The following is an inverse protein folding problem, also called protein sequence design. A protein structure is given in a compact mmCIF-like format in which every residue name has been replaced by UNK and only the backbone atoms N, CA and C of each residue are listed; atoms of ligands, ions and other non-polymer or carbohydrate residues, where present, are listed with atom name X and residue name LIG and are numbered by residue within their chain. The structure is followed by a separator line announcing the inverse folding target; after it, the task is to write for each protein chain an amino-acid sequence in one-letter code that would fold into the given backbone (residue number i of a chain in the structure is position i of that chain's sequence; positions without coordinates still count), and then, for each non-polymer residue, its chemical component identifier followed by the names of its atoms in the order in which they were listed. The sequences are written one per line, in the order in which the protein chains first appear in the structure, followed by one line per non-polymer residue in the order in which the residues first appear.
data_IF_602753037723
#
_entry.id   IF_602753037723
#
_cell.length_a   1.000
_cell.length_b   1.000
_cell.length_c   1.000
_cell.angle_alpha   90.00
_cell.angle_beta   90.00
_cell.angle_gamma   90.00
#
_symmetry.space_group_name_H-M   'P 1'
#
loop_
_entity.id
_entity.type
_entity.pdbx_description
1 polymer ?
#
# COMPACT_ATOMS: atom_id res chain seq x y z
N UNK A 1 -17.86 -0.58 -4.20
CA UNK A 1 -17.47 -1.79 -3.20
C UNK A 1 -16.71 -2.86 -3.94
N UNK A 2 -15.07 -2.41 -3.07
CA UNK A 2 -13.93 -3.08 -3.51
C UNK A 2 -14.81 -4.90 -3.78
N UNK A 3 -14.59 -5.41 -4.79
CA UNK A 3 -14.53 -7.17 -4.89
C UNK A 3 -13.31 -7.81 -4.29
N UNK A 4 -13.75 -8.59 -3.72
CA UNK A 4 -12.14 -8.90 -2.66
C UNK A 4 -12.19 -10.03 -3.95
N UNK A 5 -10.38 -9.93 -4.05
CA UNK A 5 -9.81 -10.83 -4.88
C UNK A 5 -9.80 -12.54 -4.38
N UNK A 6 -9.75 -13.28 -4.70
CA UNK A 6 -9.22 -14.85 -4.39
C UNK A 6 -7.73 -14.58 -4.93
N UNK A 7 -6.54 -15.75 -4.46
CA UNK A 7 -5.18 -15.51 -4.64
C UNK A 7 -4.96 -16.27 -6.04
N UNK A 8 -5.80 -16.89 -6.58
CA UNK A 8 -5.52 -17.51 -8.12
C UNK A 8 -6.06 -16.06 -8.94
N UNK A 9 -6.88 -14.92 -8.30
CA UNK A 9 -7.18 -14.22 -9.49
C UNK A 9 -5.95 -12.96 -9.37
N UNK A 10 -5.60 -12.98 -8.47
CA UNK A 10 -4.36 -12.07 -8.14
C UNK A 10 -2.87 -12.60 -9.06
N UNK A 11 -3.19 -13.64 -8.59
CA UNK A 11 -2.05 -14.57 -9.90
C UNK A 11 -2.46 -14.68 -11.29
N UNK A 12 -3.45 -13.75 -11.32
CA UNK A 12 -4.03 -13.94 -13.36
C UNK A 12 -4.07 -12.37 -13.21
N UNK A 13 -3.54 -11.19 -12.57
CA UNK A 13 -3.68 -9.68 -13.26
C UNK A 13 -2.20 -9.65 -13.88
N UNK A 14 -2.63 -8.61 -14.76
CA UNK A 14 -1.39 -7.99 -15.33
C UNK A 14 -0.85 -7.37 -14.49
N UNK A 15 0.51 -7.06 -14.98
CA UNK A 15 1.35 -5.81 -14.50
C UNK A 15 0.27 -4.78 -13.72
N UNK A 16 -0.11 -3.91 -14.87
CA UNK A 16 -0.86 -2.69 -14.30
C UNK A 16 -2.15 -2.57 -13.59
N UNK A 17 -2.49 -3.58 -14.21
CA UNK A 17 -3.82 -4.11 -12.71
C UNK A 17 -3.36 -4.36 -11.28
N UNK A 18 -2.28 -4.86 -11.20
CA UNK A 18 -2.21 -5.58 -9.89
C UNK A 18 -1.42 -3.82 -9.47
N UNK A 19 -0.31 -2.89 -9.70
CA UNK A 19 -0.59 -1.99 -9.53
C UNK A 19 -1.34 -0.79 -8.86
N UNK A 20 -2.66 -0.92 -9.95
CA UNK A 20 -3.89 -0.46 -9.97
C UNK A 20 -4.58 -0.83 -8.73
N UNK A 21 -4.25 -2.21 -8.38
CA UNK A 21 -5.08 -2.90 -7.21
C UNK A 21 -4.52 -2.55 -6.04
N UNK A 22 -3.22 -2.75 -6.01
CA UNK A 22 -2.27 -2.88 -4.58
C UNK A 22 -1.39 -1.64 -4.64
N UNK A 23 -1.05 -0.33 -5.48
CA UNK A 23 -0.08 0.11 -5.48
C UNK A 23 0.12 1.15 -4.41
N UNK A 24 -1.66 1.57 -3.57
CA UNK A 24 -1.40 2.29 -2.55
C UNK A 24 -1.69 1.56 -1.12
N UNK A 25 -1.21 0.09 -0.89
CA UNK A 25 -0.88 -0.71 0.08
C UNK A 25 0.42 -0.39 0.67
N UNK A 26 0.44 0.05 0.47
CA UNK A 26 1.81 1.22 1.35
C UNK A 26 1.69 2.67 0.49
N UNK A 27 1.60 3.54 1.47
CA UNK A 27 1.02 4.80 1.21
C UNK A 27 1.62 5.55 -0.01
N UNK A 28 1.32 6.29 -1.05
CA UNK A 28 2.10 6.43 -2.17
C UNK A 28 3.12 6.18 -2.71
N UNK A 29 3.53 4.58 -2.47
CA UNK A 29 4.37 3.60 -2.96
C UNK A 29 4.39 2.56 -3.57
N UNK A 30 3.73 3.17 -5.15
CA UNK A 30 3.61 1.86 -5.70
C UNK A 30 4.62 1.31 -6.55
N UNK A 31 5.62 1.84 -6.40
CA UNK A 31 6.64 0.89 -6.52
C UNK A 31 6.69 -0.30 -6.06
N UNK A 32 6.32 0.02 -4.62
CA UNK A 32 6.47 -1.69 -3.60
C UNK A 32 5.67 -2.49 -4.50
N UNK A 33 4.17 -2.29 -5.10
CA UNK A 33 3.38 -3.10 -5.64
C UNK A 33 4.13 -3.80 -7.11
N UNK A 34 4.77 -3.02 -7.54
CA UNK A 34 5.89 -3.00 -9.25
C UNK A 34 6.43 -4.15 -8.92
N UNK A 35 7.29 -3.83 -8.15
CA UNK A 35 8.47 -5.33 -7.33
C UNK A 35 7.71 -6.35 -6.83
N UNK A 36 6.68 -6.34 -5.89
CA UNK A 36 5.96 -7.44 -5.48
C UNK A 36 5.45 -8.31 -6.52
N UNK A 37 4.97 -7.88 -7.61
CA UNK A 37 4.44 -8.09 -8.58
C UNK A 37 5.10 -9.56 -9.31
N UNK A 38 6.71 -9.82 -9.12
CA UNK A 38 7.11 -10.46 -9.91
C UNK A 38 7.62 -11.42 -9.10
N UNK A 39 7.19 -11.71 -7.83
CA UNK A 39 7.15 -13.18 -6.61
C UNK A 39 5.80 -13.96 -7.30
N UNK A 40 4.86 -13.75 -8.02
CA UNK A 40 4.00 -14.35 -8.48
C UNK A 40 4.63 -15.42 -8.99
N UNK A 41 3.89 -16.75 -8.80
CA UNK A 41 2.32 -16.96 -8.11
C UNK A 41 2.76 -16.76 -6.36
N UNK A 42 1.57 -16.25 -5.86
CA UNK A 42 1.32 -16.28 -4.40
C UNK A 42 0.86 -17.37 -3.98
N UNK A 43 1.10 -18.28 -3.13
CA UNK A 43 0.92 -19.29 -2.52
C UNK A 43 -0.80 -18.80 -1.99
N UNK A 44 -1.08 -17.97 -0.92
CA UNK A 44 -1.74 -17.25 -0.52
C UNK A 44 -1.69 -15.77 0.26
N UNK A 45 -2.60 -15.57 0.76
CA UNK A 45 -2.72 -13.67 0.86
C UNK A 45 -1.32 -13.57 2.16
N UNK A 46 -1.11 -14.69 3.12
CA UNK A 46 0.41 -14.52 3.86
C UNK A 46 1.50 -14.22 3.09
N UNK A 47 1.91 -15.19 2.05
CA UNK A 47 2.80 -15.47 0.84
C UNK A 47 2.83 -13.87 -0.07
N UNK A 48 1.83 -12.82 -0.23
CA UNK A 48 1.83 -11.70 -0.37
C UNK A 48 2.10 -10.41 0.16
N UNK A 49 1.58 -10.69 1.46
CA UNK A 49 2.12 -9.96 2.96
C UNK A 49 3.43 -10.12 3.38
N UNK A 50 3.98 -11.27 3.27
CA UNK A 50 5.45 -11.59 3.43
C UNK A 50 6.14 -11.11 2.38
N UNK A 51 6.13 -10.92 0.85
CA UNK A 51 6.55 -9.90 -0.07
C UNK A 51 7.03 -8.82 -0.01
N UNK A 52 5.61 -8.08 0.36
CA UNK A 52 5.69 -6.66 0.69
C UNK A 52 6.50 -6.62 1.81
N UNK A 53 6.40 -7.38 2.99
CA UNK A 53 7.68 -6.65 4.14
C UNK A 53 9.24 -6.64 3.69
N UNK A 54 9.09 -8.39 3.07
CA UNK A 54 10.56 -8.58 2.49
C UNK A 54 10.92 -7.55 1.64
N UNK A 55 9.91 -6.71 1.09
CA UNK A 55 10.66 -5.46 0.06
C UNK A 55 11.26 -4.19 0.90
N UNK A 56 10.03 -4.34 2.37
CA UNK A 56 10.66 -2.85 2.86
C UNK A 56 11.87 -3.44 4.03
N UNK A 57 11.74 -4.75 4.28
CA UNK A 57 13.21 -4.84 4.99
C UNK A 57 14.53 -4.58 4.50
N UNK A 58 14.54 -5.08 2.93
CA UNK A 58 15.94 -4.89 1.99
C UNK A 58 16.02 -3.56 1.79
N UNK A 59 15.25 -2.72 2.09
CA UNK A 59 15.40 -1.38 1.91
C UNK A 59 16.48 -0.68 2.70
N UNK A 60 17.84 -0.08 2.27
CA UNK A 60 18.47 0.93 3.07
C UNK A 60 17.54 1.66 3.76
N UNK A 61 18.71 2.19 5.40
CA UNK A 61 18.03 3.14 5.93
C UNK A 61 17.21 4.61 5.57
N UNK A 62 17.98 4.86 4.57
CA UNK A 62 17.09 5.95 3.75
C UNK A 62 16.14 5.83 3.02
N UNK A 63 15.70 4.66 2.50
CA UNK A 63 14.80 4.09 1.89
C UNK A 63 14.02 3.84 2.78
N UNK A 64 13.72 3.34 3.59
CA UNK A 64 12.65 3.20 5.10
C UNK A 64 12.36 4.50 5.17
N UNK A 65 13.46 5.35 5.58
CA UNK A 65 12.84 6.53 6.02
C UNK A 65 12.03 7.64 4.94
N UNK A 66 12.49 7.47 3.71
CA UNK A 66 11.91 7.74 2.31
C UNK A 66 9.93 7.41 2.00
N UNK A 67 9.85 5.94 2.61
CA UNK A 67 8.26 5.44 2.74
C UNK A 67 7.84 6.26 3.67
N UNK A 68 8.59 6.46 4.80
CA UNK A 68 7.76 6.88 5.90
C UNK A 68 7.58 8.58 5.62
N UNK A 69 8.24 9.33 4.90
CA UNK A 69 8.08 10.91 4.30
C UNK A 69 7.22 10.48 3.15
N UNK A 70 6.44 9.74 3.35
CA UNK A 70 5.79 9.58 1.80
C UNK A 70 4.10 9.79 3.09
N UNK A 71 4.32 9.38 4.09
CA UNK A 71 3.13 9.44 4.60
C UNK A 71 2.55 10.50 5.16
N UNK A 72 0.81 11.04 4.78
CA UNK A 72 0.99 12.22 5.85
C UNK A 72 0.92 12.63 7.12
N UNK A 73 1.18 13.36 7.60
CA UNK A 73 1.04 13.89 8.96
C UNK A 73 -0.33 13.70 9.40
N UNK A 74 -0.80 13.16 10.99
CA UNK A 74 -1.79 12.93 11.18
C UNK A 74 -2.34 14.04 11.82
N UNK A 75 -3.89 14.34 11.55
CA UNK A 75 -4.55 15.68 11.52
C UNK A 75 -3.86 16.65 11.22
N UNK A 76 -2.78 16.46 9.83
CA UNK A 76 -1.58 17.23 9.53
C UNK A 76 -2.79 18.29 8.31
N UNK A 77 -1.82 19.42 7.61
CA UNK A 77 -2.23 20.07 6.53
C UNK A 77 -3.18 19.39 5.55
N UNK A 78 -2.64 18.21 5.16
CA UNK A 78 -3.69 17.33 4.58
C UNK A 78 -4.82 16.82 4.31
N UNK A 79 -5.15 16.61 6.25
CA UNK A 79 -6.30 16.37 6.73
C UNK A 79 -7.14 17.59 6.68
N UNK A 80 -6.63 18.75 7.08
CA UNK A 80 -7.22 20.05 7.34
C UNK A 80 -7.34 20.24 5.56
N UNK A 81 -6.83 20.23 4.68
CA UNK A 81 -7.35 20.45 3.10
C UNK A 81 -8.27 19.27 2.68
N UNK A 82 -8.48 18.02 3.29
CA UNK A 82 -9.35 17.06 2.80
C UNK A 82 -8.51 16.34 1.80
N UNK A 83 -7.22 16.51 1.30
CA UNK A 83 -6.14 16.39 0.45
C UNK A 83 -5.78 14.74 0.57
N UNK A 84 -6.31 14.23 1.47
CA UNK A 84 -5.86 12.84 1.87
C UNK A 84 -6.04 11.99 1.09
N UNK A 85 -5.77 10.65 0.69
CA UNK A 85 -5.53 9.34 0.31
C UNK A 85 -6.91 8.94 0.80
N UNK A 86 -7.89 8.28 0.10
CA UNK A 86 -9.16 7.59 0.93
C UNK A 86 -8.77 6.98 1.76
N UNK A 87 -7.20 5.81 1.76
CA UNK A 87 -7.17 4.96 2.75
C UNK A 87 -6.65 5.99 3.63
N UNK A 88 -5.63 6.71 3.97
CA UNK A 88 -4.93 7.38 4.64
C UNK A 88 -6.71 8.38 5.96
N UNK A 89 -7.46 8.96 4.83
CA UNK A 89 -8.70 9.54 5.47
C UNK A 89 -9.12 8.84 6.52
N UNK A 90 -9.78 7.29 5.78
CA UNK A 90 -10.59 6.60 6.22
C UNK A 90 -9.81 5.71 7.50
N UNK A 91 -8.29 5.66 7.94
CA UNK A 91 -7.54 5.30 8.60
C UNK A 91 -7.57 6.72 9.80
N UNK A 92 -6.99 8.26 9.64
CA UNK A 92 -7.21 8.97 10.64
C UNK A 92 -8.94 9.23 10.92
N UNK A 93 -9.76 9.00 10.16
CA UNK A 93 -11.05 9.26 11.07
C UNK A 93 -11.10 7.96 11.79
N UNK A 94 -11.02 6.45 11.97
CA UNK A 94 -11.07 5.87 12.74
C UNK A 94 -10.20 5.66 13.61
N UNK A 95 -9.09 6.68 13.91
CA UNK A 95 -8.31 7.54 14.83
C UNK A 95 -8.97 8.16 15.49
N UNK A 96 -9.97 8.78 15.08
CA UNK A 96 -10.95 10.15 16.12
C UNK A 96 -10.00 11.40 15.46
N UNK A 97 -9.02 11.25 14.42
CA UNK A 97 -8.37 12.45 13.80
C UNK A 97 -9.17 13.62 13.06
N UNK A 98 -10.73 13.21 12.73
CA UNK A 98 -11.51 14.25 11.86
C UNK A 98 -12.31 15.40 12.59
N UNK A 99 -11.88 15.97 13.44
CA UNK A 99 -12.66 16.55 14.52
C UNK A 99 -12.11 18.41 13.79
#
# INVERSE_FOLDING_TARGET
MSDVLTISQVNELNYEDFIGRFGNVIEHCSICAAAVWRFRPFHDIRHLHQAICSFLDLLPNTGKEGVLRLHPDLAGRLAELGSLTQESSAEQKAAGLDT
#
